data_IF_676948184676
#
_entry.id   IF_676948184676
#
_cell.length_a   1.000
_cell.length_b   1.000
_cell.length_c   1.000
_cell.angle_alpha   90.00
_cell.angle_beta   90.00
_cell.angle_gamma   90.00
#
_symmetry.space_group_name_H-M   'P 1'
#
loop_
_entity.id
_entity.type
_entity.pdbx_description
1 polymer ?
#
# COMPACT_ATOMS: atom_id res chain seq x y z
N UNK A 1 26.11 -16.88 -41.39
CA UNK A 1 26.30 -15.86 -40.59
C UNK A 1 24.84 -14.55 -40.63
N UNK A 2 24.85 -14.30 -41.77
CA UNK A 2 23.62 -13.30 -42.15
C UNK A 2 22.44 -13.66 -41.77
N UNK A 3 21.88 -14.88 -41.90
CA UNK A 3 20.40 -15.36 -41.89
C UNK A 3 20.04 -15.37 -40.83
N UNK A 4 21.22 -15.38 -39.56
CA UNK A 4 20.05 -15.68 -37.90
C UNK A 4 20.57 -14.34 -37.24
N UNK A 5 21.27 -13.18 -38.24
CA UNK A 5 21.05 -11.39 -37.07
C UNK A 5 19.08 -11.25 -37.62
N UNK A 6 18.71 -11.44 -38.90
CA UNK A 6 17.41 -11.53 -39.34
C UNK A 6 16.18 -11.31 -38.57
N UNK A 7 16.21 -12.73 -37.99
CA UNK A 7 15.37 -13.53 -37.27
C UNK A 7 15.75 -12.67 -35.96
N UNK A 8 17.10 -11.93 -34.93
CA UNK A 8 16.64 -11.89 -33.91
C UNK A 8 16.12 -10.39 -33.85
N UNK A 9 15.98 -9.48 -34.99
CA UNK A 9 16.01 -8.40 -35.10
C UNK A 9 14.36 -8.19 -35.27
N UNK A 10 13.63 -9.22 -36.13
CA UNK A 10 11.95 -9.78 -35.80
C UNK A 10 11.78 -9.94 -34.72
N UNK A 11 12.36 -10.42 -33.72
CA UNK A 11 11.04 -11.40 -32.56
C UNK A 11 11.37 -9.69 -31.81
N UNK A 12 12.55 -9.17 -31.30
CA UNK A 12 12.14 -7.70 -31.34
C UNK A 12 11.31 -6.98 -31.48
N UNK A 13 11.25 -6.00 -32.48
CA UNK A 13 10.38 -5.74 -33.20
C UNK A 13 8.80 -5.60 -32.72
N UNK A 14 8.40 -6.93 -32.89
CA UNK A 14 7.10 -7.52 -32.36
C UNK A 14 6.91 -7.60 -30.64
N UNK A 15 7.88 -7.57 -30.30
CA UNK A 15 7.68 -7.05 -28.37
C UNK A 15 7.21 -5.80 -27.94
N UNK A 16 8.23 -5.11 -28.85
CA UNK A 16 7.49 -3.19 -28.81
C UNK A 16 6.43 -2.64 -28.83
N UNK A 17 6.37 -3.44 -29.74
CA UNK A 17 5.06 -3.62 -30.79
C UNK A 17 3.58 -3.49 -29.94
N UNK A 18 3.92 -4.65 -29.52
CA UNK A 18 2.59 -5.07 -28.25
C UNK A 18 2.60 -4.43 -27.00
N UNK A 19 4.03 -4.10 -26.61
CA UNK A 19 3.79 -3.03 -25.60
C UNK A 19 3.39 -2.00 -25.59
N UNK A 20 3.42 -1.21 -26.62
CA UNK A 20 2.81 0.32 -27.54
C UNK A 20 1.43 0.23 -27.04
N UNK A 21 0.73 -0.87 -27.75
CA UNK A 21 -0.37 -1.13 -27.59
C UNK A 21 -1.35 -1.10 -26.42
N UNK A 22 -0.62 -1.62 -24.93
CA UNK A 22 -0.68 -2.52 -23.69
C UNK A 22 -1.01 -1.26 -23.13
N UNK A 23 -0.38 0.41 -23.68
CA UNK A 23 -0.34 1.67 -22.80
C UNK A 23 -1.23 2.59 -23.20
N UNK A 24 -1.71 2.68 -24.44
CA UNK A 24 -2.38 2.86 -24.66
C UNK A 24 -3.95 2.62 -24.46
N UNK A 25 -4.35 1.54 -24.00
CA UNK A 25 -5.49 0.90 -23.62
C UNK A 25 -5.77 1.32 -22.29
N UNK A 26 -4.70 1.46 -21.67
CA UNK A 26 -4.79 1.89 -19.81
C UNK A 26 -4.91 3.40 -19.63
N UNK A 27 -4.56 3.92 -20.56
CA UNK A 27 -5.14 5.41 -20.75
C UNK A 27 -6.52 5.82 -20.56
N UNK A 28 -7.31 4.80 -21.95
CA UNK A 28 -8.72 5.45 -21.83
C UNK A 28 -9.63 4.89 -20.56
N UNK A 29 -9.05 4.10 -19.60
CA UNK A 29 -9.47 3.57 -18.88
C UNK A 29 -9.99 4.08 -17.14
N UNK A 30 -8.96 5.91 -17.28
CA UNK A 30 -9.23 6.29 -16.07
C UNK A 30 -9.35 7.55 -16.39
N UNK A 31 -10.30 7.90 -17.65
CA UNK A 31 -11.17 9.30 -17.80
C UNK A 31 -12.86 8.86 -16.99
N UNK A 32 -12.98 7.69 -16.88
CA UNK A 32 -14.64 7.58 -16.36
C UNK A 32 -14.93 7.78 -14.91
N UNK A 33 -14.03 7.70 -14.12
CA UNK A 33 -14.51 7.32 -12.59
C UNK A 33 -14.79 9.26 -12.10
N UNK A 34 -14.60 10.23 -12.95
CA UNK A 34 -14.79 11.83 -12.25
C UNK A 34 -16.24 12.68 -12.32
N UNK A 35 -17.47 11.48 -12.41
CA UNK A 35 -18.70 12.05 -12.37
C UNK A 35 -19.93 11.33 -11.52
N UNK A 36 -19.94 11.75 -10.59
CA UNK A 36 -21.05 11.38 -9.85
C UNK A 36 -21.06 12.40 -8.84
N UNK A 37 -21.61 13.53 -8.87
CA UNK A 37 -22.17 14.50 -7.87
C UNK A 37 -24.19 13.97 -7.29
N UNK A 38 -23.67 14.46 -6.02
CA UNK A 38 -25.17 14.24 -5.46
C UNK A 38 -26.19 15.28 -5.78
N UNK A 39 -27.54 14.65 -6.43
CA UNK A 39 -28.54 15.65 -6.47
C UNK A 39 -28.73 16.25 -4.95
N UNK A 40 -28.35 17.46 -4.40
CA UNK A 40 -29.19 18.51 -3.29
C UNK A 40 -30.89 18.31 -3.39
N UNK A 41 -31.15 17.92 -1.61
CA UNK A 41 -32.59 17.71 -1.34
C UNK A 41 -32.50 19.32 -1.01
N UNK A 42 -33.40 20.46 -1.49
CA UNK A 42 -33.42 21.43 -0.35
C UNK A 42 -34.79 21.20 0.20
N UNK A 43 -34.69 22.43 1.57
CA UNK A 43 -35.42 21.97 2.90
C UNK A 43 -36.77 22.18 2.51
N UNK A 44 -37.53 21.26 3.23
CA UNK A 44 -38.55 21.36 4.20
C UNK A 44 -39.14 22.55 4.98
N UNK A 45 -39.62 23.61 5.26
CA UNK A 45 -40.07 24.21 5.72
C UNK A 45 -41.05 24.03 7.00
N UNK A 46 -41.33 23.95 8.01
CA UNK A 46 -42.31 24.13 8.64
C UNK A 46 -41.98 24.67 9.70
N UNK A 47 -42.60 25.83 9.76
CA UNK A 47 -43.25 27.09 10.64
C UNK A 47 -44.44 26.24 11.61
N UNK A 48 -44.14 26.51 13.15
CA UNK A 48 -45.43 27.04 13.87
C UNK A 48 -45.15 26.89 15.34
N UNK A 49 -45.08 28.00 16.09
CA UNK A 49 -45.85 28.09 17.52
C UNK A 49 -44.65 27.83 18.45
N UNK A 50 -44.49 29.19 18.97
CA UNK A 50 -43.77 29.09 20.41
C UNK A 50 -44.81 28.70 21.60
N UNK A 51 -44.32 28.06 22.65
CA UNK A 51 -45.09 29.43 23.88
C UNK A 51 -44.03 29.70 24.45
N UNK A 52 -43.90 30.85 25.16
CA UNK A 52 -42.94 31.76 26.35
C UNK A 52 -42.55 30.91 27.46
N UNK A 53 -41.76 30.72 28.04
CA UNK A 53 -41.44 30.26 29.30
C UNK A 53 -39.76 31.20 29.73
N UNK A 54 -40.07 32.35 30.29
CA UNK A 54 -39.11 32.89 30.92
C UNK A 54 -38.02 32.58 31.98
N UNK A 55 -36.59 33.25 32.23
CA UNK A 55 -35.59 33.43 33.12
C UNK A 55 -34.98 32.09 33.07
N UNK A 56 -33.60 31.80 33.21
CA UNK A 56 -33.12 32.76 33.90
C UNK A 56 -31.33 33.00 32.84
N UNK A 57 -30.77 34.37 33.18
CA UNK A 57 -29.65 35.04 32.13
C UNK A 57 -28.60 34.31 32.77
N UNK A 58 -27.62 33.70 32.16
CA UNK A 58 -26.34 33.88 32.37
C UNK A 58 -25.19 33.81 31.11
N UNK A 59 -24.74 35.18 30.93
CA UNK A 59 -24.17 35.05 30.22
C UNK A 59 -22.65 34.80 30.02
N UNK A 60 -22.21 33.30 30.21
CA UNK A 60 -21.17 32.72 29.21
C UNK A 60 -20.89 33.54 28.25
N UNK A 61 -20.06 34.45 28.27
CA UNK A 61 -18.99 35.24 27.25
C UNK A 61 -18.56 33.80 27.23
N UNK A 62 -18.24 32.53 26.32
CA UNK A 62 -17.14 31.67 25.93
C UNK A 62 -16.62 32.58 24.71
N UNK A 63 -15.48 33.32 25.08
CA UNK A 63 -14.54 33.95 24.20
C UNK A 63 -13.87 32.52 23.29
N UNK A 64 -14.42 32.15 22.16
CA UNK A 64 -13.98 31.32 21.49
C UNK A 64 -12.23 32.15 21.36
N UNK A 65 -10.78 31.28 21.55
CA UNK A 65 -9.82 31.61 21.28
C UNK A 65 -9.22 32.19 19.39
N UNK A 66 -9.42 33.22 19.92
CA UNK A 66 -9.07 33.96 18.15
C UNK A 66 -7.51 33.08 18.30
N UNK A 67 -6.83 32.41 17.08
CA UNK A 67 -5.81 31.48 16.64
C UNK A 67 -4.82 32.94 16.66
N UNK A 68 -3.91 32.65 17.61
CA UNK A 68 -3.16 33.40 17.76
C UNK A 68 -1.77 32.92 16.47
N UNK A 69 -1.68 33.74 15.35
CA UNK A 69 -0.93 33.98 14.02
C UNK A 69 0.45 32.92 14.72
N UNK A 70 1.15 33.71 16.14
CA UNK A 70 2.53 33.20 16.31
C UNK A 70 2.66 31.79 16.33
N UNK A 71 1.19 30.78 16.40
CA UNK A 71 1.54 29.31 16.95
C UNK A 71 1.14 28.10 15.36
N UNK A 72 0.86 29.42 14.17
CA UNK A 72 0.43 28.69 12.76
C UNK A 72 1.91 28.32 12.46
N UNK A 73 2.92 29.81 12.65
CA UNK A 73 4.27 29.69 11.88
C UNK A 73 5.76 28.90 12.87
N UNK A 74 5.06 28.21 14.24
CA UNK A 74 6.09 27.56 14.64
C UNK A 74 5.40 26.07 14.22
N UNK A 75 4.51 25.51 14.20
CA UNK A 75 3.79 24.21 13.55
C UNK A 75 4.57 23.95 11.79
N UNK A 76 4.27 25.35 10.51
CA UNK A 76 4.96 25.09 10.05
C UNK A 76 6.22 25.20 9.89
N UNK A 77 7.04 25.17 10.65
CA UNK A 77 8.65 25.23 10.91
C UNK A 77 8.83 23.80 11.14
N UNK A 78 8.10 23.41 12.34
CA UNK A 78 8.19 21.77 12.57
C UNK A 78 7.79 21.19 11.65
N UNK A 79 6.56 21.21 10.57
CA UNK A 79 6.50 20.72 9.83
C UNK A 79 7.50 20.38 8.93
N UNK A 80 8.13 21.62 8.04
CA UNK A 80 9.00 21.76 7.60
C UNK A 80 10.39 21.10 7.47
N UNK A 81 10.69 20.77 9.27
CA UNK A 81 11.28 19.77 9.35
C UNK A 81 11.50 18.50 9.31
N UNK A 82 10.18 18.26 9.65
CA UNK A 82 9.80 16.64 9.17
C UNK A 82 9.85 16.46 7.74
N UNK A 83 9.82 17.14 6.70
CA UNK A 83 9.84 17.07 5.19
C UNK A 83 11.09 17.15 4.57
N UNK A 84 11.87 17.92 5.34
CA UNK A 84 12.91 17.98 4.95
C UNK A 84 13.72 16.76 5.26
N UNK A 85 13.55 16.29 6.79
CA UNK A 85 14.02 14.95 7.21
C UNK A 85 13.87 13.89 6.13
N UNK A 86 12.68 13.77 5.75
CA UNK A 86 12.14 12.86 4.95
C UNK A 86 12.45 12.65 3.45
N UNK A 87 13.08 13.89 2.99
CA UNK A 87 13.97 14.22 1.38
C UNK A 87 15.36 13.97 2.17
N UNK A 88 16.05 14.12 2.61
CA UNK A 88 17.24 13.69 3.48
C UNK A 88 17.07 11.91 3.27
N UNK A 89 16.25 11.83 4.34
CA UNK A 89 16.14 10.01 4.22
C UNK A 89 15.97 8.92 2.94
N UNK A 90 15.60 9.88 1.93
CA UNK A 90 15.17 9.67 0.74
C UNK A 90 16.77 9.37 0.17
N UNK A 91 17.93 10.49 -0.05
CA UNK A 91 18.63 10.59 -0.45
C UNK A 91 20.05 9.80 0.40
N UNK A 92 19.68 9.58 1.14
CA UNK A 92 20.76 8.65 1.98
C UNK A 92 20.93 6.81 1.55
N UNK A 93 22.17 6.62 1.56
CA UNK A 93 22.09 5.26 1.03
C UNK A 93 21.42 4.10 2.26
N UNK A 94 21.40 2.55 1.49
CA UNK A 94 20.67 1.91 2.19
C UNK A 94 21.77 1.08 3.79
N UNK A 95 22.72 1.46 3.75
CA UNK A 95 23.70 1.21 4.63
C UNK A 95 22.93 2.52 5.90
N UNK A 96 23.38 3.72 5.73
CA UNK A 96 22.86 4.76 5.89
C UNK A 96 21.87 5.30 6.73
N UNK A 97 21.20 4.61 5.76
CA UNK A 97 19.39 4.66 6.58
C UNK A 97 19.37 3.60 7.60
N UNK A 98 19.74 2.47 7.34
CA UNK A 98 19.64 1.27 8.29
C UNK A 98 20.62 1.76 9.85
N UNK A 99 21.58 2.32 9.76
CA UNK A 99 22.15 2.91 11.04
C UNK A 99 21.40 4.29 11.11
N UNK A 100 20.50 4.93 10.32
CA UNK A 100 19.29 5.83 11.27
C UNK A 100 18.28 5.32 11.95
N UNK A 101 17.79 4.29 11.58
CA UNK A 101 17.02 3.33 11.97
C UNK A 101 17.50 3.07 13.37
N UNK A 102 18.66 2.21 13.72
CA UNK A 102 19.09 2.30 14.68
C UNK A 102 19.50 2.99 15.81
N UNK A 103 19.74 4.30 15.23
CA UNK A 103 19.55 5.80 16.06
C UNK A 103 18.13 6.20 16.49
N UNK A 104 17.27 5.81 15.88
CA UNK A 104 15.94 6.37 16.24
C UNK A 104 15.09 5.14 16.97
N UNK A 105 15.88 4.29 16.93
CA UNK A 105 15.30 2.48 17.30
C UNK A 105 15.73 2.96 18.75
N UNK A 106 16.46 3.64 19.66
CA UNK A 106 17.12 3.32 20.83
C UNK A 106 16.41 4.90 21.37
N UNK A 107 16.14 5.89 20.49
CA UNK A 107 15.18 7.17 21.40
C UNK A 107 13.83 6.10 21.30
N UNK A 108 12.90 5.60 20.58
CA UNK A 108 11.59 5.17 21.17
C UNK A 108 11.84 3.97 21.81
N UNK A 109 11.36 4.27 22.75
CA UNK A 109 11.22 2.99 23.94
C UNK A 109 10.19 1.99 23.54
N UNK A 110 10.85 0.79 23.12
CA UNK A 110 10.22 -0.81 22.80
C UNK A 110 9.18 -0.46 24.10
N UNK A 111 7.81 -0.41 23.91
CA UNK A 111 6.50 -0.39 25.30
C UNK A 111 6.79 -0.96 25.84
N UNK A 112 6.64 -0.72 27.26
CA UNK A 112 5.51 -1.07 28.61
C UNK A 112 6.81 -2.20 29.44
N UNK A 113 7.96 -1.87 29.46
CA UNK A 113 8.57 -2.76 30.68
C UNK A 113 9.89 -1.67 31.27
N UNK A 114 9.67 -1.15 32.15
CA UNK A 114 10.23 -0.49 32.89
C UNK A 114 9.89 0.83 33.27
N UNK A 115 9.21 0.95 34.23
CA UNK A 115 8.72 1.80 35.79
C UNK A 115 9.84 2.91 35.89
N UNK A 116 9.51 3.63 35.29
CA UNK A 116 9.88 5.21 35.73
C UNK A 116 9.32 6.06 34.65
N UNK A 117 8.09 7.04 35.44
CA UNK A 117 8.05 7.84 34.46
C UNK A 117 8.95 8.93 33.21
N UNK A 118 9.71 8.73 32.61
CA UNK A 118 10.56 8.97 32.12
C UNK A 118 10.06 9.55 30.53
N UNK A 119 10.01 10.62 30.42
CA UNK A 119 9.75 11.63 29.10
C UNK A 119 8.96 10.56 28.06
N UNK A 120 8.00 10.55 28.03
CA UNK A 120 7.03 10.50 26.90
C UNK A 120 7.92 10.79 25.28
N UNK A 121 8.26 9.54 24.28
CA UNK A 121 9.37 10.19 23.38
C UNK A 121 8.13 11.33 22.52
N UNK A 122 9.05 12.28 21.68
CA UNK A 122 8.55 13.49 21.51
C UNK A 122 7.43 13.24 20.16
N UNK A 123 6.50 13.78 19.94
CA UNK A 123 5.74 13.40 18.58
C UNK A 123 6.69 13.61 17.16
N UNK A 124 7.77 14.59 17.36
CA UNK A 124 8.64 14.54 16.10
C UNK A 124 9.29 13.39 16.29
N UNK A 125 10.02 12.61 17.54
CA UNK A 125 11.03 11.64 16.94
C UNK A 125 9.91 10.67 16.55
N UNK A 126 8.79 10.34 16.89
CA UNK A 126 8.16 9.09 16.74
C UNK A 126 7.70 9.47 15.52
N UNK A 127 7.03 10.44 14.98
CA UNK A 127 6.89 10.87 13.23
C UNK A 127 8.19 10.72 12.10
N UNK A 128 9.19 11.05 12.95
CA UNK A 128 10.75 10.15 12.12
C UNK A 128 11.02 9.13 12.31
N UNK A 129 10.74 8.44 13.04
CA UNK A 129 10.73 7.01 13.39
C UNK A 129 10.10 6.22 12.30
N UNK A 130 8.58 6.54 12.15
CA UNK A 130 7.75 6.10 11.33
C UNK A 130 8.37 6.03 10.13
N UNK A 131 8.57 7.17 9.80
CA UNK A 131 9.10 8.08 8.18
C UNK A 131 10.46 7.12 8.20
N UNK A 132 11.30 6.32 9.00
CA UNK A 132 12.46 5.96 8.91
C UNK A 132 12.13 4.25 8.00
N UNK A 133 11.27 3.62 9.72
CA UNK A 133 10.23 2.54 8.67
C UNK A 133 10.01 2.49 7.66
N UNK A 134 9.24 3.55 7.16
CA UNK A 134 8.41 3.40 6.10
C UNK A 134 9.23 3.05 4.50
N UNK A 135 10.42 3.63 4.62
CA UNK A 135 11.24 3.65 4.08
C UNK A 135 12.04 2.33 3.13
N UNK A 136 11.87 0.95 4.75
CA UNK A 136 12.67 -0.17 4.29
C UNK A 136 11.31 -1.13 3.58
N UNK A 137 10.43 -0.73 3.25
CA UNK A 137 8.85 -1.22 2.67
C UNK A 137 8.69 -2.86 3.38
N UNK A 138 9.34 -3.12 4.67
CA UNK A 138 9.10 -4.67 5.04
C UNK A 138 7.79 -4.35 6.01
N UNK A 139 6.89 -5.30 5.40
CA UNK A 139 5.60 -5.89 6.00
C UNK A 139 5.11 -5.22 7.18
N UNK A 140 6.36 -6.01 8.22
CA UNK A 140 6.48 -5.93 9.74
C UNK A 140 6.65 -4.21 10.52
N UNK A 141 7.72 -3.80 9.54
CA UNK A 141 7.55 -2.21 10.17
C UNK A 141 7.01 -1.24 9.35
N UNK A 142 5.94 -1.73 8.66
CA UNK A 142 5.01 -1.06 8.10
C UNK A 142 3.86 -1.15 9.29
N UNK A 143 3.58 -2.09 9.71
CA UNK A 143 2.89 -2.23 10.85
C UNK A 143 3.39 -1.38 12.41
N UNK A 144 4.20 -1.61 12.41
CA UNK A 144 4.96 -1.00 13.93
C UNK A 144 5.11 0.92 12.86
N UNK A 145 5.32 0.80 12.04
CA UNK A 145 5.18 2.87 11.49
C UNK A 145 3.64 3.10 12.12
N UNK A 146 2.86 2.20 11.27
CA UNK A 146 1.09 2.38 12.05
C UNK A 146 0.97 2.50 13.21
N UNK A 147 1.72 1.74 14.11
CA UNK A 147 1.29 1.75 15.46
C UNK A 147 1.81 3.31 16.21
N UNK A 148 3.04 3.69 15.57
CA UNK A 148 3.51 4.86 16.10
C UNK A 148 3.26 6.20 15.50
N UNK A 149 2.59 6.27 14.65
CA UNK A 149 1.60 7.24 14.00
C UNK A 149 0.33 7.05 14.67
N UNK A 150 -0.43 6.13 14.75
CA UNK A 150 -1.44 5.87 15.72
C UNK A 150 -1.68 6.67 17.18
N UNK A 151 -0.17 6.33 17.94
CA UNK A 151 0.26 7.31 19.09
C UNK A 151 0.33 8.20 18.86
N UNK A 152 0.74 8.84 17.66
CA UNK A 152 0.83 10.53 17.53
C UNK A 152 -0.71 11.53 17.30
N UNK A 153 -1.13 10.37 16.23
CA UNK A 153 -2.45 10.84 16.19
C UNK A 153 -3.01 10.88 17.99
N UNK A 154 -2.73 10.30 18.38
CA UNK A 154 -4.08 9.88 20.28
C UNK A 154 -3.44 11.23 20.77
N UNK A 155 -2.10 11.48 20.57
CA UNK A 155 -1.59 12.24 21.72
C UNK A 155 -2.16 13.69 21.69
N UNK A 156 -2.40 14.21 22.89
CA UNK A 156 -2.91 15.46 23.53
C UNK A 156 -1.67 16.30 23.74
N UNK A 157 -0.40 15.80 23.78
CA UNK A 157 0.57 17.22 23.86
C UNK A 157 0.33 18.04 22.88
N UNK A 158 0.69 19.45 23.59
CA UNK A 158 0.33 20.65 22.33
C UNK A 158 1.47 20.53 21.18
N UNK A 159 2.95 20.22 21.24
CA UNK A 159 3.78 19.81 20.07
C UNK A 159 2.81 18.81 19.24
N UNK A 160 2.33 17.75 19.58
CA UNK A 160 1.58 16.71 18.84
C UNK A 160 0.49 17.52 17.72
N UNK A 161 -0.27 18.70 17.91
CA UNK A 161 -1.06 19.60 17.20
C UNK A 161 -0.55 19.29 15.55
N UNK A 162 0.78 19.83 15.25
CA UNK A 162 1.15 20.51 14.41
C UNK A 162 1.27 19.05 13.31
N UNK A 163 1.22 17.38 14.29
CA UNK A 163 1.84 16.40 13.18
C UNK A 163 0.60 15.48 13.48
N UNK A 164 -0.61 15.79 13.99
CA UNK A 164 -1.60 14.87 13.81
C UNK A 164 -2.60 14.73 12.52
N UNK A 165 -2.76 16.00 11.39
CA UNK A 165 -3.27 15.93 10.69
C UNK A 165 -2.55 15.25 9.64
N UNK A 166 -1.44 15.13 9.29
CA UNK A 166 -0.07 14.33 8.81
C UNK A 166 -0.24 13.13 9.07
N UNK A 167 -0.49 12.71 10.30
CA UNK A 167 -0.24 11.38 10.87
C UNK A 167 -1.44 11.12 10.31
N UNK A 168 -2.87 11.46 10.79
CA UNK A 168 -4.32 10.81 9.66
C UNK A 168 -3.91 10.44 8.29
N UNK A 169 -3.26 11.03 7.81
CA UNK A 169 -3.50 10.78 6.42
C UNK A 169 -2.33 9.67 5.70
N UNK A 170 -1.25 9.70 6.57
CA UNK A 170 -0.24 8.40 6.35
C UNK A 170 -0.57 7.25 7.04
N UNK A 171 -1.97 7.10 8.28
CA UNK A 171 -2.26 6.13 8.58
C UNK A 171 -3.32 5.53 7.42
N UNK A 172 -4.28 6.57 7.19
CA UNK A 172 -5.21 6.14 5.62
C UNK A 172 -4.32 5.12 4.54
N UNK A 173 -3.29 5.66 4.15
CA UNK A 173 -2.68 5.77 3.16
C UNK A 173 -1.70 4.03 3.02
N UNK A 174 -1.38 3.98 4.54
CA UNK A 174 -0.83 2.72 4.91
C UNK A 174 -1.48 1.59 4.72
N UNK A 175 -3.19 1.73 5.64
CA UNK A 175 -3.61 0.86 5.63
C UNK A 175 -4.47 0.25 4.29
N UNK A 176 -4.28 1.25 3.23
CA UNK A 176 -4.94 0.92 1.81
C UNK A 176 -3.82 0.73 1.12
N UNK A 177 -2.51 0.75 1.47
CA UNK A 177 -1.07 -0.40 0.87
C UNK A 177 -1.09 -1.71 1.39
N UNK A 178 -1.58 -2.03 2.77
CA UNK A 178 -1.73 -2.82 2.90
C UNK A 178 -2.63 -3.78 2.48
N UNK A 179 -4.00 -3.44 2.32
CA UNK A 179 -4.87 -3.67 1.85
C UNK A 179 -4.65 -4.51 0.08
N UNK A 180 -3.57 -3.79 -0.19
CA UNK A 180 -3.49 -3.93 -1.77
C UNK A 180 -2.45 -4.92 -1.85
N UNK A 181 -1.39 -4.65 -0.47
CA UNK A 181 -0.49 -6.15 -0.90
C UNK A 181 -1.51 -7.58 -0.40
N UNK A 182 -2.21 -7.23 0.65
CA UNK A 182 -3.30 -8.63 0.75
C UNK A 182 -3.60 -9.26 -0.74
N UNK A 183 -4.37 -7.99 -1.67
CA UNK A 183 -5.07 -8.36 -2.78
C UNK A 183 -4.22 -8.66 -3.89
N UNK A 184 -3.22 -8.50 -3.86
CA UNK A 184 -1.84 -8.74 -4.64
C UNK A 184 -1.37 -10.24 -4.18
N UNK A 185 -1.53 -10.50 -2.99
CA UNK A 185 -0.64 -11.84 -2.29
C UNK A 185 -2.21 -13.09 -2.90
N UNK A 186 -3.31 -12.86 -2.90
CA UNK A 186 -4.19 -13.96 -3.03
C UNK A 186 -4.49 -14.11 -4.50
N UNK A 187 -4.13 -12.83 -5.18
CA UNK A 187 -4.38 -13.29 -7.03
C UNK A 187 -3.25 -14.01 -7.50
N UNK A 188 -1.71 -13.65 -6.79
CA UNK A 188 -0.69 -14.18 -6.96
C UNK A 188 -0.99 -15.94 -6.99
N UNK A 189 -1.52 -16.02 -5.39
CA UNK A 189 -1.89 -17.73 -5.33
C UNK A 189 -2.73 -18.44 -5.92
N UNK A 190 -3.80 -17.05 -6.40
CA UNK A 190 -4.92 -18.14 -7.69
C UNK A 190 -4.30 -18.41 -8.92
N UNK A 191 -3.06 -17.67 -8.89
CA UNK A 191 -2.72 -17.46 -10.49
C UNK A 191 -1.85 -19.31 -10.63
N UNK A 192 -1.57 -19.36 -9.52
CA UNK A 192 -0.41 -20.72 -8.97
C UNK A 192 -1.47 -21.67 -9.26
N UNK A 193 -2.07 -21.52 -8.57
CA UNK A 193 -3.59 -22.96 -8.34
C UNK A 193 -3.83 -22.82 -9.61
N UNK A 194 -4.79 -22.00 -10.78
CA UNK A 194 -4.83 -21.88 -11.83
C UNK A 194 -3.41 -22.82 -12.91
N UNK A 195 -2.39 -21.96 -12.67
CA UNK A 195 -1.28 -22.88 -13.57
C UNK A 195 -1.37 -24.70 -13.20
N UNK A 196 -0.86 -25.01 -11.61
CA UNK A 196 -1.09 -26.03 -11.62
C UNK A 196 -2.49 -27.23 -12.43
N UNK A 197 -3.63 -26.29 -12.20
CA UNK A 197 -4.67 -26.79 -12.82
C UNK A 197 -4.63 -27.08 -14.55
N UNK A 198 -3.71 -26.40 -15.08
CA UNK A 198 -3.67 -26.13 -16.56
C UNK A 198 -2.78 -27.42 -16.76
N UNK A 199 -0.99 -27.34 -16.18
CA UNK A 199 -0.26 -28.74 -15.91
C UNK A 199 -1.28 -29.94 -15.76
N UNK A 200 -1.84 -30.32 -15.03
CA UNK A 200 -2.38 -31.38 -14.54
C UNK A 200 -3.46 -31.96 -15.80
N UNK A 201 -4.24 -30.39 -16.20
CA UNK A 201 -5.06 -31.19 -17.75
C UNK A 201 -3.99 -31.62 -18.90
N UNK A 202 -3.20 -30.75 -19.21
CA UNK A 202 -2.12 -31.09 -19.98
C UNK A 202 -1.53 -32.51 -19.90
N UNK A 203 -0.70 -32.71 -18.48
CA UNK A 203 -0.63 -33.95 -18.22
C UNK A 203 -1.29 -35.33 -18.64
N UNK A 204 -2.94 -35.04 -18.19
CA UNK A 204 -3.89 -35.62 -19.18
C UNK A 204 -4.48 -35.86 -20.29
N UNK A 205 -4.29 -34.76 -21.24
CA UNK A 205 -4.11 -34.52 -22.53
C UNK A 205 -3.29 -35.50 -22.81
N UNK A 206 -1.63 -35.46 -22.65
CA UNK A 206 -0.54 -36.45 -23.09
C UNK A 206 -0.64 -37.58 -22.90
N UNK A 207 -1.32 -38.04 -21.78
CA UNK A 207 -1.83 -39.39 -21.15
C UNK A 207 -3.10 -39.82 -22.56
N UNK A 208 -3.71 -39.37 -22.82
CA UNK A 208 -4.58 -39.70 -23.79
C UNK A 208 -4.32 -39.48 -25.26
N UNK A 209 -3.14 -39.05 -25.45
CA UNK A 209 -2.44 -38.73 -27.05
C UNK A 209 -1.66 -39.76 -26.64
N UNK A 210 -1.06 -40.34 -25.76
CA UNK A 210 -0.23 -41.85 -25.56
C UNK A 210 -1.19 -43.17 -25.74
N UNK A 211 -2.27 -43.30 -25.03
CA UNK A 211 -3.45 -44.35 -25.42
C UNK A 211 -3.40 -43.89 -26.85
N UNK A 212 -3.76 -42.98 -27.64
CA UNK A 212 -4.40 -42.85 -29.06
C UNK A 212 -3.28 -43.58 -30.12
N UNK A 213 -2.03 -42.86 -29.56
CA UNK A 213 -0.63 -43.73 -30.82
C UNK A 213 -0.43 -45.23 -29.94
N UNK A 214 -0.77 -45.93 -28.70
CA UNK A 214 -0.57 -47.30 -28.73
C UNK A 214 -1.82 -47.92 -29.48
N UNK A 215 -3.78 -47.35 -29.67
CA UNK A 215 -4.51 -48.04 -29.90
C UNK A 215 -3.89 -47.84 -31.47
N UNK A 216 -3.27 -47.13 -32.37
CA UNK A 216 -2.97 -46.70 -33.92
C UNK A 216 -1.69 -47.80 -33.93
N UNK A 217 -0.71 -48.36 -32.93
CA UNK A 217 0.29 -48.34 -33.44
C UNK A 217 0.38 -49.63 -33.91
N UNK A 218 0.75 -50.55 -35.25
CA UNK A 218 0.76 -50.93 -36.18
C UNK A 218 1.14 -52.55 -35.53
N UNK A 219 0.75 -53.58 -35.05
CA UNK A 219 1.75 -54.90 -34.36
C UNK A 219 3.07 -54.93 -34.96
N UNK A 220 4.06 -55.47 -34.11
CA UNK A 220 5.20 -55.17 -34.57
C UNK A 220 5.54 -56.26 -35.63
N UNK A 221 6.26 -56.63 -36.22
CA UNK A 221 6.57 -57.38 -37.29
C UNK A 221 7.04 -58.60 -36.68
N UNK A 222 6.03 -59.73 -36.90
CA UNK A 222 6.34 -61.14 -36.41
C UNK A 222 7.79 -61.53 -36.33
N UNK A 223 8.70 -61.58 -35.56
CA UNK A 223 9.75 -62.05 -35.63
C UNK A 223 9.74 -63.25 -35.43
N UNK A 224 10.86 -63.80 -36.31
CA UNK A 224 10.76 -65.44 -36.30
C UNK A 224 10.62 -66.47 -35.41
N UNK A 225 9.86 -66.89 -35.25
CA UNK A 225 9.64 -67.66 -34.02
C UNK A 225 10.73 -68.94 -33.49
N UNK A 226 11.44 -68.36 -32.36
CA UNK A 226 12.34 -69.28 -32.03
C UNK A 226 11.98 -70.91 -31.74
N UNK A 227 12.94 -71.53 -32.85
CA UNK A 227 12.85 -73.01 -33.28
C UNK A 227 13.82 -73.59 -31.76
N UNK A 228 12.49 -74.04 -30.96
CA UNK A 228 13.58 -74.67 -29.84
C UNK A 228 14.16 -76.19 -30.16
N UNK A 229 15.14 -76.41 -29.06
CA UNK A 229 15.97 -77.44 -29.49
C UNK A 229 15.02 -78.83 -28.94
#
# INVERSE_FOLDING_TARGET
MRIEIDTANRTRRLRNGRSRLAVAACSALLAACQHSSPPASAPAAVEVAAPTSAAAAAPVTETAPVPNPATVTTDEDALADLLRYAERLRAMGAVERKQELITQGTQVPKSGQGTSPAVAPSPKILMQFALALLQTREPVETARALGLLQRVASSTEADASAYTALAHVLIDNLTTIRRLEDNLERTTQQLRESQRRIDALNERLDAMRAIERSMNAPPPPHGPRPVRP
#
